data_IF_092143871155
#
_entry.id   IF_092143871155
#
_cell.length_a   1.000
_cell.length_b   1.000
_cell.length_c   1.000
_cell.angle_alpha   90.00
_cell.angle_beta   90.00
_cell.angle_gamma   90.00
#
_symmetry.space_group_name_H-M   'P 1'
#
loop_
_entity.id
_entity.type
_entity.pdbx_description
1 polymer ?
#
# COMPACT_ATOMS: atom_id res chain seq x y z
N UNK A 1 31.82 -88.00 31.51
CA UNK A 1 32.28 -89.45 30.85
C UNK A 1 30.94 -90.41 31.25
N UNK A 2 30.15 -91.07 30.32
CA UNK A 2 29.16 -92.54 30.47
C UNK A 2 29.44 -93.06 31.87
N UNK A 3 28.65 -94.09 31.55
CA UNK A 3 27.02 -94.30 31.18
C UNK A 3 26.56 -95.39 31.67
N UNK A 4 25.12 -95.72 32.72
CA UNK A 4 24.10 -96.40 31.83
C UNK A 4 24.35 -98.10 32.37
N UNK A 5 22.84 -98.80 32.48
CA UNK A 5 22.23 -99.47 31.85
C UNK A 5 22.55 -100.87 33.48
N UNK A 6 21.28 -101.68 33.89
CA UNK A 6 20.52 -102.38 33.02
C UNK A 6 19.25 -102.93 33.46
N UNK A 7 17.93 -103.44 33.16
CA UNK A 7 16.60 -103.95 33.22
C UNK A 7 16.69 -105.32 32.88
N UNK A 8 15.82 -106.27 33.50
CA UNK A 8 15.45 -107.16 32.79
C UNK A 8 13.90 -107.91 33.53
N UNK A 9 13.51 -108.32 32.84
CA UNK A 9 11.72 -108.75 32.98
C UNK A 9 11.18 -110.25 32.91
N UNK A 10 10.36 -110.38 33.54
CA UNK A 10 9.97 -112.05 33.89
C UNK A 10 8.27 -111.67 33.68
N UNK A 11 7.87 -112.97 32.84
CA UNK A 11 6.20 -112.86 31.79
C UNK A 11 5.79 -114.09 32.64
N UNK A 12 4.22 -114.09 33.07
CA UNK A 12 3.63 -114.98 33.06
C UNK A 12 2.11 -115.10 33.08
N UNK A 13 1.39 -116.05 31.87
CA UNK A 13 -0.08 -116.15 31.70
C UNK A 13 -0.51 -117.21 33.05
N UNK A 14 -1.70 -117.61 33.26
CA UNK A 14 -3.37 -116.86 33.40
C UNK A 14 -4.16 -118.38 33.53
N UNK A 15 -5.00 -118.08 33.98
CA UNK A 15 -6.28 -119.16 34.07
C UNK A 15 -8.12 -118.04 34.37
N UNK A 16 -8.66 -119.07 33.59
CA UNK A 16 -10.12 -118.75 33.51
C UNK A 16 -10.83 -118.46 35.13
N UNK A 17 -12.35 -117.88 35.34
CA UNK A 17 -13.13 -118.00 34.41
C UNK A 17 -14.22 -116.74 34.95
N UNK A 18 -15.25 -116.66 33.94
CA UNK A 18 -15.89 -116.20 33.96
C UNK A 18 -17.00 -114.84 36.00
N UNK A 19 -17.57 -114.21 34.98
CA UNK A 19 -18.61 -113.28 35.32
C UNK A 19 -19.48 -111.72 35.76
N UNK A 20 -19.88 -110.87 34.56
CA UNK A 20 -20.31 -109.84 34.78
C UNK A 20 -19.97 -108.46 34.33
N UNK A 21 -20.18 -108.05 33.34
CA UNK A 21 -20.36 -106.84 32.70
C UNK A 21 -20.39 -105.66 33.59
N UNK A 22 -19.37 -104.81 33.95
CA UNK A 22 -18.84 -103.59 35.05
C UNK A 22 -19.51 -102.33 34.36
N UNK A 23 -20.53 -101.92 33.74
CA UNK A 23 -21.21 -100.52 33.40
C UNK A 23 -20.17 -99.75 33.36
N UNK A 24 -19.52 -98.73 32.27
CA UNK A 24 -18.94 -97.11 33.09
C UNK A 24 -20.22 -96.44 33.94
N UNK A 25 -19.59 -96.06 35.41
CA UNK A 25 -20.63 -95.90 36.24
C UNK A 25 -20.80 -94.22 36.12
N UNK A 26 -22.06 -94.51 35.87
CA UNK A 26 -22.82 -92.69 35.51
C UNK A 26 -22.29 -91.02 36.23
N UNK A 27 -21.03 -91.42 37.23
CA UNK A 27 -20.18 -90.70 37.80
C UNK A 27 -18.93 -90.22 36.64
N UNK A 28 -18.77 -91.39 35.57
CA UNK A 28 -17.52 -90.84 34.75
C UNK A 28 -18.02 -89.61 33.97
N UNK A 29 -19.11 -89.98 33.31
CA UNK A 29 -20.08 -88.96 32.39
C UNK A 29 -20.58 -87.54 32.72
N UNK A 30 -20.78 -87.74 34.58
CA UNK A 30 -21.16 -86.60 34.72
C UNK A 30 -19.98 -85.44 34.81
N UNK A 31 -18.65 -85.97 35.34
CA UNK A 31 -17.65 -85.39 35.41
C UNK A 31 -16.83 -84.80 34.17
N UNK A 32 -17.20 -85.44 33.16
CA UNK A 32 -16.96 -85.09 31.35
C UNK A 32 -18.03 -83.95 31.10
N UNK A 33 -19.01 -83.56 31.62
CA UNK A 33 -20.10 -83.16 31.19
C UNK A 33 -19.53 -81.66 31.76
N UNK A 34 -18.99 -81.66 32.98
CA UNK A 34 -19.15 -80.65 33.61
C UNK A 34 -17.36 -79.78 33.45
N UNK A 35 -16.87 -80.45 32.76
CA UNK A 35 -15.33 -80.65 32.25
C UNK A 35 -15.97 -79.89 31.05
N UNK A 36 -16.84 -79.71 30.20
CA UNK A 36 -16.94 -79.89 29.09
C UNK A 36 -17.81 -78.27 28.79
N UNK A 37 -18.64 -78.00 30.00
CA UNK A 37 -19.84 -76.81 30.36
C UNK A 37 -19.01 -76.03 30.91
N UNK A 38 -17.64 -76.42 31.66
CA UNK A 38 -16.76 -75.10 32.27
C UNK A 38 -16.23 -74.36 30.81
N UNK A 39 -15.16 -75.43 30.24
CA UNK A 39 -14.49 -75.16 28.85
C UNK A 39 -15.77 -74.25 27.88
N UNK A 40 -16.88 -74.90 28.25
CA UNK A 40 -17.94 -73.43 26.68
C UNK A 40 -18.06 -72.26 27.16
N UNK A 41 -18.02 -72.75 28.85
CA UNK A 41 -18.43 -71.10 29.36
C UNK A 41 -17.05 -70.09 29.31
N UNK A 42 -15.85 -70.57 29.40
CA UNK A 42 -14.91 -70.24 28.92
C UNK A 42 -14.39 -69.74 27.93
N UNK A 43 -14.83 -70.69 27.00
CA UNK A 43 -14.37 -70.12 25.27
C UNK A 43 -15.33 -68.92 25.27
N UNK A 44 -16.59 -69.47 25.32
CA UNK A 44 -17.86 -67.57 25.77
C UNK A 44 -16.88 -66.68 26.42
N UNK A 45 -16.89 -66.82 27.61
CA UNK A 45 -16.10 -65.40 28.29
C UNK A 45 -15.02 -64.81 27.59
N UNK A 46 -14.15 -65.80 26.95
CA UNK A 46 -12.96 -65.15 25.89
C UNK A 46 -13.56 -64.77 24.79
N UNK A 47 -14.35 -65.47 24.12
CA UNK A 47 -15.05 -64.55 22.79
C UNK A 47 -15.64 -63.38 22.81
N UNK A 48 -16.49 -62.91 24.01
CA UNK A 48 -17.08 -62.10 24.68
C UNK A 48 -15.88 -60.79 24.79
N UNK A 49 -15.35 -61.31 25.07
CA UNK A 49 -13.66 -60.44 25.72
C UNK A 49 -12.51 -60.05 24.65
N UNK A 50 -12.78 -60.80 23.72
CA UNK A 50 -11.98 -60.53 22.41
C UNK A 50 -13.14 -59.13 21.65
N UNK A 51 -14.67 -59.71 21.52
CA UNK A 51 -15.53 -59.29 20.96
C UNK A 51 -15.69 -57.42 21.45
N UNK A 52 -15.47 -57.62 22.77
CA UNK A 52 -15.45 -56.34 23.89
C UNK A 52 -13.87 -55.69 23.61
N UNK A 53 -12.68 -56.50 23.42
CA UNK A 53 -11.61 -55.65 22.53
C UNK A 53 -11.67 -55.14 21.54
N UNK A 54 -11.82 -56.10 20.30
CA UNK A 54 -11.45 -55.70 19.06
C UNK A 54 -13.02 -55.38 18.19
N UNK A 55 -13.85 -56.06 18.95
CA UNK A 55 -15.25 -55.78 17.73
C UNK A 55 -16.06 -54.29 18.42
N UNK A 56 -14.94 -53.28 18.68
CA UNK A 56 -15.36 -52.28 18.16
C UNK A 56 -15.24 -51.71 17.09
N UNK A 57 -16.79 -51.49 15.98
CA UNK A 57 -16.50 -51.23 14.45
C UNK A 57 -15.29 -49.98 13.87
N UNK A 58 -14.63 -50.59 13.66
CA UNK A 58 -14.15 -49.76 12.77
C UNK A 58 -14.85 -48.27 11.76
N UNK A 59 -16.04 -48.43 11.81
CA UNK A 59 -16.84 -47.90 11.05
C UNK A 59 -16.70 -46.34 11.43
N UNK A 60 -16.45 -45.97 13.02
CA UNK A 60 -15.93 -44.57 13.39
C UNK A 60 -15.24 -44.00 12.51
N UNK A 61 -14.11 -44.46 12.22
CA UNK A 61 -12.39 -43.84 11.86
C UNK A 61 -12.61 -43.52 10.08
N UNK A 62 -13.63 -44.54 9.34
CA UNK A 62 -13.61 -44.66 8.08
C UNK A 62 -14.52 -43.49 7.79
N UNK A 63 -15.81 -43.15 8.76
CA UNK A 63 -17.00 -42.66 8.06
C UNK A 63 -16.81 -40.96 8.02
N UNK A 64 -16.03 -40.53 9.40
CA UNK A 64 -15.88 -39.74 9.77
C UNK A 64 -14.35 -39.27 8.17
N UNK A 65 -13.46 -40.00 8.38
CA UNK A 65 -12.81 -39.65 7.17
C UNK A 65 -13.57 -39.49 5.59
N UNK A 66 -14.74 -40.46 5.61
CA UNK A 66 -15.64 -39.73 4.31
C UNK A 66 -16.18 -38.42 4.52
N UNK A 67 -16.80 -38.62 5.45
CA UNK A 67 -17.55 -37.28 5.94
C UNK A 67 -16.65 -35.68 5.75
N UNK A 68 -15.48 -35.61 6.06
CA UNK A 68 -14.05 -35.22 5.73
C UNK A 68 -13.84 -34.97 4.68
N UNK A 69 -13.82 -35.85 4.16
CA UNK A 69 -13.49 -35.69 2.37
C UNK A 69 -14.45 -35.15 1.81
N UNK A 70 -15.81 -35.03 1.74
CA UNK A 70 -16.98 -35.00 1.20
C UNK A 70 -17.05 -33.45 1.42
N UNK A 71 -16.77 -32.84 2.93
CA UNK A 71 -16.55 -31.06 3.37
C UNK A 71 -15.34 -30.85 2.42
N UNK A 72 -14.02 -31.27 2.28
CA UNK A 72 -13.54 -30.93 1.82
C UNK A 72 -13.55 -30.72 -0.32
N UNK A 73 -13.78 -31.42 -0.70
CA UNK A 73 -14.71 -31.84 -1.85
C UNK A 73 -16.03 -30.74 -2.00
N UNK A 74 -16.90 -30.61 -1.45
CA UNK A 74 -17.71 -29.68 -1.61
C UNK A 74 -17.03 -27.94 -1.42
N UNK A 75 -15.91 -27.94 -0.09
CA UNK A 75 -15.71 -26.40 -0.02
C UNK A 75 -14.82 -26.39 -1.29
N UNK A 76 -14.12 -27.54 -1.81
CA UNK A 76 -13.31 -26.87 -3.09
C UNK A 76 -13.60 -26.90 -4.09
N UNK A 77 -14.65 -27.58 -4.50
CA UNK A 77 -15.96 -27.39 -5.46
C UNK A 77 -16.78 -25.89 -5.27
N UNK A 78 -16.74 -25.24 -4.61
CA UNK A 78 -17.79 -24.11 -4.31
C UNK A 78 -16.63 -22.95 -4.67
N UNK A 79 -15.19 -23.32 -3.93
CA UNK A 79 -13.78 -22.40 -4.13
C UNK A 79 -13.74 -22.10 -5.83
N UNK A 80 -13.57 -23.28 -6.73
CA UNK A 80 -13.81 -23.40 -7.81
C UNK A 80 -14.08 -22.61 -8.77
N UNK A 81 -15.70 -23.20 -8.38
CA UNK A 81 -16.80 -22.23 -9.04
C UNK A 81 -16.75 -20.80 -8.85
N UNK A 82 -16.69 -20.01 -7.49
CA UNK A 82 -15.99 -19.09 -7.17
C UNK A 82 -14.92 -18.33 -8.31
N UNK A 83 -13.60 -19.13 -8.17
CA UNK A 83 -12.59 -18.42 -9.14
C UNK A 83 -13.00 -18.42 -10.69
N UNK A 84 -13.79 -19.48 -11.16
CA UNK A 84 -14.04 -19.49 -12.33
C UNK A 84 -14.40 -18.31 -12.52
N UNK A 85 -15.51 -17.61 -11.72
CA UNK A 85 -16.43 -16.34 -12.04
C UNK A 85 -15.49 -15.09 -11.75
N UNK A 86 -14.49 -15.33 -10.78
CA UNK A 86 -13.79 -14.27 -10.59
C UNK A 86 -13.06 -14.36 -12.11
N UNK A 87 -12.14 -15.37 -12.44
CA UNK A 87 -11.87 -15.22 -13.89
C UNK A 87 -12.44 -14.73 -15.09
N UNK A 88 -13.55 -15.20 -14.74
CA UNK A 88 -14.22 -14.53 -15.53
C UNK A 88 -15.13 -13.16 -16.15
N UNK A 89 -15.09 -12.39 -14.59
CA UNK A 89 -15.09 -11.38 -14.47
C UNK A 89 -13.67 -10.34 -14.84
N UNK A 90 -12.90 -11.17 -14.04
CA UNK A 90 -11.49 -10.18 -14.40
C UNK A 90 -11.35 -10.19 -15.97
N UNK A 91 -11.38 -11.21 -16.20
CA UNK A 91 -10.93 -11.43 -18.01
C UNK A 91 -12.27 -10.53 -18.97
N UNK A 92 -13.20 -10.14 -18.15
CA UNK A 92 -13.69 -8.81 -18.84
C UNK A 92 -14.17 -7.68 -18.69
N UNK A 93 -13.07 -7.68 -17.51
CA UNK A 93 -12.79 -6.37 -17.15
C UNK A 93 -11.17 -5.53 -18.16
N UNK A 94 -10.39 -6.10 -18.13
CA UNK A 94 -9.34 -6.78 -18.92
C UNK A 94 -9.44 -6.12 -20.15
N UNK A 95 -10.35 -7.04 -20.96
CA UNK A 95 -10.94 -6.62 -22.31
C UNK A 95 -11.70 -5.15 -22.25
N UNK A 96 -12.28 -5.11 -21.25
CA UNK A 96 -13.30 -3.60 -21.46
C UNK A 96 -12.25 -2.70 -21.28
N UNK A 97 -10.98 -2.53 -20.20
CA UNK A 97 -9.73 -2.00 -20.25
C UNK A 97 -8.80 -1.75 -21.61
N UNK A 98 -8.85 -2.65 -21.87
CA UNK A 98 -7.85 -2.93 -23.42
C UNK A 98 -8.49 -2.06 -24.23
N UNK A 99 -10.03 -2.17 -24.36
CA UNK A 99 -10.61 -1.33 -25.40
C UNK A 99 -10.99 0.49 -25.03
N UNK A 100 -10.70 0.60 -24.07
CA UNK A 100 -10.63 2.26 -23.40
C UNK A 100 -9.20 2.93 -23.73
N UNK A 101 -8.51 1.89 -23.20
CA UNK A 101 -6.90 2.24 -23.63
C UNK A 101 -6.70 2.35 -25.92
N UNK A 102 -7.14 1.38 -26.22
CA UNK A 102 -7.54 1.29 -27.81
C UNK A 102 -7.89 2.73 -28.70
N UNK A 103 -9.33 3.28 -27.91
CA UNK A 103 -9.59 4.10 -28.07
C UNK A 103 -9.25 5.58 -27.58
N UNK A 104 -8.59 5.88 -26.63
CA UNK A 104 -7.30 6.72 -25.79
C UNK A 104 -6.09 7.27 -26.93
N UNK A 105 -5.99 5.81 -27.06
CA UNK A 105 -4.66 5.74 -27.96
C UNK A 105 -5.09 6.04 -29.31
N UNK A 106 -5.87 6.28 -30.12
CA UNK A 106 -6.66 6.68 -31.60
C UNK A 106 -6.70 8.05 -31.12
N UNK A 107 -7.39 8.64 -30.16
CA UNK A 107 -7.69 9.72 -29.55
C UNK A 107 -6.86 10.85 -29.39
N UNK A 108 -5.43 10.44 -28.95
CA UNK A 108 -3.64 10.66 -28.92
C UNK A 108 -3.53 11.15 -30.19
N UNK A 109 -3.52 9.92 -30.80
CA UNK A 109 -2.90 9.91 -32.63
C UNK A 109 -4.15 11.48 -33.35
N UNK A 110 -4.93 10.90 -32.97
CA UNK A 110 -5.90 12.31 -34.04
C UNK A 110 -5.40 13.75 -33.00
N UNK A 111 -5.09 14.13 -32.06
CA UNK A 111 -5.15 15.01 -31.55
C UNK A 111 -3.70 15.33 -31.81
N UNK A 112 -2.63 14.62 -31.82
CA UNK A 112 -1.35 14.86 -32.83
C UNK A 112 -1.46 15.40 -33.54
N UNK A 113 -2.07 14.51 -35.18
CA UNK A 113 -2.46 15.20 -36.45
C UNK A 113 -2.95 16.83 -36.35
N UNK A 114 -4.08 16.56 -35.43
CA UNK A 114 -4.51 18.23 -35.61
C UNK A 114 -3.63 19.20 -34.84
N UNK A 115 -2.78 18.67 -33.86
CA UNK A 115 -1.53 19.74 -33.37
C UNK A 115 -0.72 20.43 -35.03
N UNK A 116 -0.36 18.70 -35.45
CA UNK A 116 0.46 19.25 -36.12
C UNK A 116 -0.18 20.12 -37.59
N UNK A 117 -1.06 19.91 -38.13
CA UNK A 117 -1.66 20.47 -39.38
C UNK A 117 -1.92 21.65 -38.55
N UNK A 118 -2.14 22.27 -37.35
CA UNK A 118 -2.13 23.20 -36.70
C UNK A 118 -0.72 24.30 -36.39
N UNK A 119 0.09 23.63 -36.45
CA UNK A 119 1.34 24.22 -36.44
C UNK A 119 2.05 24.95 -38.09
N UNK A 120 1.54 24.03 -38.99
CA UNK A 120 1.85 24.41 -40.48
C UNK A 120 1.04 25.24 -40.53
N UNK A 121 -0.65 25.31 -40.41
CA UNK A 121 -1.13 26.98 -40.03
C UNK A 121 -0.63 28.07 -39.61
N UNK A 122 0.26 27.99 -38.31
CA UNK A 122 0.98 28.78 -37.47
C UNK A 122 1.38 29.44 -38.26
N UNK A 123 2.75 28.88 -38.76
CA UNK A 123 3.89 28.99 -40.04
C UNK A 123 3.26 29.82 -41.21
N UNK A 124 2.12 29.24 -41.66
CA UNK A 124 1.79 30.25 -42.52
C UNK A 124 1.16 31.44 -42.41
N UNK A 125 0.39 31.95 -41.08
CA UNK A 125 0.12 33.10 -40.52
C UNK A 125 1.08 33.86 -40.31
N UNK A 126 2.69 33.27 -39.18
CA UNK A 126 3.30 33.90 -39.19
C UNK A 126 4.08 34.53 -40.62
N UNK A 127 4.16 33.86 -41.41
CA UNK A 127 4.60 34.61 -42.81
C UNK A 127 3.53 35.66 -43.20
N UNK A 128 2.50 35.50 -43.39
CA UNK A 128 1.40 35.98 -43.94
C UNK A 128 1.55 37.66 -42.91
N UNK A 129 2.00 37.49 -41.41
CA UNK A 129 2.65 38.79 -40.67
C UNK A 129 3.28 39.21 -41.07
N UNK A 130 4.31 38.54 -40.96
CA UNK A 130 5.26 39.33 -41.45
C UNK A 130 5.99 39.85 -42.68
N UNK A 131 4.62 39.58 -44.22
CA UNK A 131 4.53 40.41 -44.91
C UNK A 131 3.48 41.93 -44.76
N UNK A 132 2.85 41.54 -44.03
CA UNK A 132 1.58 42.36 -43.59
C UNK A 132 2.55 43.47 -43.27
N UNK A 133 3.40 43.47 -42.18
CA UNK A 133 4.44 44.32 -41.34
C UNK A 133 5.34 45.00 -42.16
N UNK A 134 5.79 44.17 -43.47
CA UNK A 134 6.85 44.83 -44.42
C UNK A 134 6.09 45.47 -45.33
N UNK A 135 4.99 45.72 -45.84
CA UNK A 135 4.21 46.77 -46.24
C UNK A 135 3.94 47.84 -45.93
N UNK A 136 3.72 47.70 -43.94
CA UNK A 136 3.51 49.17 -43.20
C UNK A 136 4.43 50.16 -43.42
N UNK A 137 5.52 49.68 -44.00
CA UNK A 137 6.95 50.25 -43.98
C UNK A 137 6.95 50.81 -45.39
N UNK A 138 6.61 50.50 -46.88
CA UNK A 138 5.51 51.45 -47.82
C UNK A 138 4.45 52.37 -47.92
N UNK A 139 3.99 51.87 -47.06
CA UNK A 139 2.64 53.12 -46.94
C UNK A 139 3.08 54.68 -46.66
N UNK A 140 4.04 54.80 -45.84
CA UNK A 140 4.75 55.91 -45.62
C UNK A 140 5.39 57.16 -46.39
N UNK A 141 5.09 56.65 -47.43
CA UNK A 141 5.61 57.56 -49.26
C UNK A 141 4.72 57.51 -49.97
N UNK A 142 3.45 58.09 -49.79
CA UNK A 142 2.39 58.71 -50.56
C UNK A 142 1.44 59.90 -50.11
N UNK A 143 2.45 60.98 -50.58
CA UNK A 143 2.29 62.27 -50.90
C UNK A 143 0.82 62.86 -50.83
N UNK A 144 0.31 63.60 -50.50
CA UNK A 144 -1.01 64.27 -50.53
C UNK A 144 -1.26 64.48 -52.14
N UNK A 145 -3.04 63.75 -52.24
CA UNK A 145 -3.62 64.46 -53.13
C UNK A 145 -4.92 64.66 -52.76
N UNK A 146 -5.26 65.97 -52.80
CA UNK A 146 -6.56 66.54 -52.43
C UNK A 146 -7.89 65.39 -53.86
N UNK A 147 -8.75 65.20 -52.60
CA UNK A 147 -9.36 64.32 -53.55
C UNK A 147 -10.68 65.50 -53.60
N UNK A 148 -11.65 65.58 -54.47
CA UNK A 148 -12.72 66.37 -54.73
C UNK A 148 -14.15 65.67 -54.37
N UNK A 149 -14.17 66.85 -53.51
CA UNK A 149 -15.66 66.15 -52.53
C UNK A 149 -16.60 66.22 -53.51
N UNK A 150 -17.76 64.97 -53.56
CA UNK A 150 -19.11 64.87 -54.57
C UNK A 150 -19.93 66.31 -53.56
N UNK A 151 -21.02 66.61 -54.62
CA UNK A 151 -21.42 67.96 -54.01
C UNK A 151 -22.74 67.19 -53.02
N UNK A 152 -22.93 67.98 -52.02
CA UNK A 152 -23.77 67.23 -51.00
C UNK A 152 -25.33 67.60 -51.70
N UNK A 153 -26.07 66.04 -51.24
CA UNK A 153 -27.04 65.63 -51.61
C UNK A 153 -27.52 65.21 -50.14
N UNK A 154 -29.24 66.04 -50.10
CA UNK A 154 -29.74 66.04 -48.86
C UNK A 154 -30.41 65.18 -48.20
N UNK A 155 -29.83 63.94 -47.91
CA UNK A 155 -30.03 62.36 -47.12
C UNK A 155 -28.72 62.22 -46.31
N UNK A 156 -28.50 63.34 -45.37
CA UNK A 156 -27.57 62.87 -44.75
C UNK A 156 -28.69 61.62 -43.19
N UNK A 157 -29.80 62.51 -43.06
CA UNK A 157 -30.32 61.46 -42.45
C UNK A 157 -30.36 59.53 -42.49
N UNK A 158 -30.14 59.63 -43.65
CA UNK A 158 -30.22 57.74 -44.40
C UNK A 158 -28.66 57.13 -43.85
N UNK A 159 -27.58 58.02 -44.72
CA UNK A 159 -26.07 57.79 -44.32
C UNK A 159 -25.83 57.71 -42.64
N UNK A 160 -26.35 58.31 -41.91
CA UNK A 160 -25.99 58.23 -40.45
C UNK A 160 -26.66 57.18 -39.87
N UNK A 161 -27.86 56.94 -40.36
CA UNK A 161 -28.30 55.59 -39.68
C UNK A 161 -27.90 54.30 -39.99
N UNK A 162 -27.65 54.01 -40.76
CA UNK A 162 -26.56 53.09 -41.91
C UNK A 162 -25.09 52.97 -41.38
N UNK A 163 -24.20 53.91 -40.70
CA UNK A 163 -23.13 54.24 -39.88
C UNK A 163 -23.56 53.88 -38.59
N UNK A 164 -24.50 54.59 -38.16
CA UNK A 164 -24.95 53.83 -36.67
C UNK A 164 -25.18 52.54 -36.52
N UNK A 165 -25.98 52.10 -37.76
CA UNK A 165 -26.18 50.68 -37.54
C UNK A 165 -25.15 49.93 -37.65
N UNK A 166 -24.06 49.99 -38.75
CA UNK A 166 -22.89 49.29 -38.51
C UNK A 166 -22.17 49.41 -37.46
N UNK A 167 -21.80 50.80 -36.58
CA UNK A 167 -21.23 50.33 -35.18
C UNK A 167 -21.65 49.95 -34.23
N UNK A 168 -23.07 50.13 -34.29
CA UNK A 168 -23.67 48.62 -33.14
C UNK A 168 -23.21 47.22 -33.55
N UNK A 169 -23.94 47.36 -34.88
CA UNK A 169 -23.21 45.93 -35.26
C UNK A 169 -22.05 45.42 -34.96
N UNK A 170 -20.76 46.30 -35.23
CA UNK A 170 -19.45 46.09 -34.79
C UNK A 170 -19.16 45.83 -33.31
N UNK A 171 -19.95 46.51 -32.85
CA UNK A 171 -20.17 46.10 -30.90
C UNK A 171 -20.08 45.13 -30.42
N UNK A 172 -21.49 44.77 -30.91
CA UNK A 172 -21.83 43.55 -30.96
C UNK A 172 -21.17 42.56 -31.35
N UNK A 173 -20.49 42.05 -32.46
CA UNK A 173 -19.85 41.47 -32.71
C UNK A 173 -18.35 41.12 -31.84
N UNK A 174 -17.63 42.77 -31.65
CA UNK A 174 -16.94 42.29 -30.50
C UNK A 174 -17.71 41.64 -29.18
N UNK A 175 -18.52 42.05 -28.73
CA UNK A 175 -19.01 41.87 -27.39
C UNK A 175 -18.89 40.06 -27.27
N UNK A 176 -19.08 39.32 -28.75
CA UNK A 176 -19.54 38.01 -28.78
C UNK A 176 -18.26 37.35 -28.44
N UNK A 177 -17.26 38.14 -29.65
CA UNK A 177 -15.56 38.35 -29.79
C UNK A 177 -14.63 37.60 -28.22
N UNK A 178 -15.30 38.93 -27.89
CA UNK A 178 -14.77 39.25 -26.00
C UNK A 178 -15.45 38.07 -25.50
N UNK A 179 -16.47 37.50 -25.19
CA UNK A 179 -17.41 36.86 -25.03
C UNK A 179 -16.48 35.15 -24.96
N UNK A 180 -16.47 35.01 -26.31
CA UNK A 180 -16.15 33.94 -26.57
C UNK A 180 -14.55 33.61 -26.32
N UNK A 181 -13.62 34.98 -26.43
CA UNK A 181 -12.41 34.66 -25.74
C UNK A 181 -12.50 34.41 -24.28
N UNK A 182 -12.62 35.16 -23.48
CA UNK A 182 -12.92 34.66 -21.91
C UNK A 182 -13.04 33.76 -21.66
N UNK A 183 -14.47 33.17 -22.55
CA UNK A 183 -15.11 31.69 -21.98
C UNK A 183 -14.00 30.49 -22.80
N UNK A 184 -13.23 30.76 -23.20
CA UNK A 184 -12.33 29.94 -24.27
C UNK A 184 -10.42 29.64 -23.15
N UNK A 185 -10.69 31.08 -22.65
CA UNK A 185 -9.46 30.86 -21.66
C UNK A 185 -9.97 30.68 -20.32
N UNK A 186 -10.88 30.65 -19.94
CA UNK A 186 -11.34 29.96 -18.62
C UNK A 186 -11.78 28.61 -18.82
N UNK A 187 -11.66 27.82 -19.94
CA UNK A 187 -11.86 26.63 -20.19
C UNK A 187 -10.58 26.11 -20.27
N UNK A 188 -9.07 26.43 -20.81
CA UNK A 188 -8.19 26.20 -20.89
C UNK A 188 -7.45 26.15 -19.66
N UNK A 189 -7.81 27.33 -18.78
CA UNK A 189 -6.92 27.32 -17.69
C UNK A 189 -7.82 26.05 -16.52
N UNK A 190 -9.24 25.61 -16.82
CA UNK A 190 -9.42 24.45 -16.00
C UNK A 190 -8.75 23.21 -17.07
N UNK A 191 -8.83 23.02 -18.06
CA UNK A 191 -8.06 21.94 -18.42
C UNK A 191 -6.66 21.79 -18.09
N UNK A 192 -5.92 23.24 -18.07
CA UNK A 192 -4.62 23.06 -17.37
C UNK A 192 -4.64 22.41 -15.73
N UNK A 193 -5.43 23.14 -15.20
CA UNK A 193 -5.57 22.54 -13.24
C UNK A 193 -5.95 21.15 -13.64
N UNK A 194 -6.92 20.78 -14.61
CA UNK A 194 -7.10 19.04 -14.92
C UNK A 194 -5.72 18.37 -14.76
N UNK A 195 -5.03 18.69 -15.53
CA UNK A 195 -3.89 18.12 -16.24
C UNK A 195 -3.26 18.08 -15.23
N UNK A 196 -3.02 19.42 -14.68
CA UNK A 196 -1.68 19.46 -13.71
C UNK A 196 -2.19 18.58 -12.52
N UNK A 197 -3.39 18.07 -12.10
CA UNK A 197 -4.02 17.68 -10.98
C UNK A 197 -3.64 16.22 -11.17
N UNK A 198 -4.62 15.71 -12.59
CA UNK A 198 -4.20 13.90 -12.70
C UNK A 198 -2.58 14.15 -13.09
N UNK A 199 -1.93 14.82 -13.09
CA UNK A 199 -0.36 14.46 -13.40
C UNK A 199 -0.03 13.97 -12.13
N UNK A 200 -0.42 15.11 -11.28
CA UNK A 200 0.00 15.13 -9.79
C UNK A 200 -0.10 13.61 -8.96
N UNK A 201 -1.89 12.97 -9.64
CA UNK A 201 -2.23 11.89 -8.79
C UNK A 201 -1.51 10.88 -9.51
N UNK A 202 -0.94 10.74 -10.85
CA UNK A 202 -0.07 9.73 -11.33
C UNK A 202 1.25 9.63 -10.68
N UNK A 203 1.63 10.94 -10.51
CA UNK A 203 3.20 10.75 -9.65
C UNK A 203 2.72 10.21 -8.43
N UNK A 204 2.13 10.49 -7.79
CA UNK A 204 1.85 9.95 -6.36
C UNK A 204 1.41 8.24 -6.59
N UNK A 205 0.77 7.78 -7.41
CA UNK A 205 0.52 6.47 -7.48
C UNK A 205 1.60 5.69 -8.12
N UNK A 206 2.84 6.49 -8.84
CA UNK A 206 3.89 5.89 -9.38
C UNK A 206 4.58 5.66 -8.19
N UNK A 207 5.16 6.59 -7.20
CA UNK A 207 6.05 6.93 -6.18
C UNK A 207 5.04 5.04 -4.86
N UNK A 208 4.09 5.46 -4.95
CA UNK A 208 3.55 4.14 -4.07
C UNK A 208 3.54 2.80 -4.53
N UNK A 209 3.25 2.57 -5.86
CA UNK A 209 3.60 1.28 -6.57
C UNK A 209 5.06 0.92 -6.77
N UNK A 210 6.16 1.64 -6.55
CA UNK A 210 7.42 1.52 -6.32
C UNK A 210 7.81 1.24 -5.08
N UNK A 211 7.19 2.08 -4.19
CA UNK A 211 7.07 1.72 -2.93
C UNK A 211 6.61 0.37 -2.79
N UNK A 212 5.79 -0.08 -2.56
CA UNK A 212 4.98 -1.32 -2.63
C UNK A 212 5.95 -2.67 -3.39
N UNK A 213 6.03 -1.84 -4.62
CA UNK A 213 7.02 -3.12 -5.10
C UNK A 213 8.24 -3.76 -4.78
N UNK A 214 9.47 -2.16 -3.61
CA UNK A 214 9.95 -2.72 -2.70
C UNK A 214 9.88 -3.49 -1.90
N UNK A 215 8.71 -3.34 -1.17
CA UNK A 215 8.15 -3.93 -0.23
C UNK A 215 7.93 -5.22 -0.33
N UNK A 216 7.39 -5.51 -1.40
CA UNK A 216 7.28 -7.17 -1.47
C UNK A 216 8.16 -7.80 -2.21
N UNK A 217 9.18 -6.93 -2.87
CA UNK A 217 10.76 -7.93 -3.01
C UNK A 217 11.12 -7.96 -2.14
N UNK A 218 11.38 -7.30 -1.18
CA UNK A 218 12.35 -7.62 0.81
C UNK A 218 11.47 -8.40 1.00
N UNK A 219 10.33 -8.59 1.08
CA UNK A 219 9.57 -9.69 2.05
C UNK A 219 9.50 -11.34 1.66
N UNK A 220 9.41 -11.15 0.14
CA UNK A 220 9.79 -12.12 -0.47
C UNK A 220 10.90 -13.05 0.16
N UNK A 221 12.15 -12.29 0.06
CA UNK A 221 13.92 -12.38 -0.04
C UNK A 221 13.92 -12.48 1.62
N UNK A 222 13.37 -11.72 2.82
CA UNK A 222 13.36 -12.11 3.82
C UNK A 222 12.66 -13.74 3.82
N UNK A 223 11.52 -13.84 3.30
CA UNK A 223 11.10 -15.21 3.20
C UNK A 223 11.43 -16.30 2.83
N UNK A 224 12.39 -16.14 1.97
CA UNK A 224 12.78 -17.02 1.23
C UNK A 224 14.20 -17.46 2.02
N UNK A 225 15.08 -16.45 2.29
CA UNK A 225 16.43 -16.80 3.39
C UNK A 225 15.96 -17.74 4.68
N UNK A 226 14.73 -16.97 5.77
CA UNK A 226 14.24 -17.82 6.65
C UNK A 226 13.69 -18.90 6.61
N UNK A 227 12.57 -19.19 5.12
CA UNK A 227 12.27 -20.75 5.26
C UNK A 227 13.09 -21.40 3.92
N UNK A 228 13.75 -20.88 3.04
CA UNK A 228 13.99 -22.33 2.21
C UNK A 228 15.97 -22.15 2.46
N UNK A 229 16.23 -21.28 3.40
CA UNK A 229 18.31 -21.78 3.99
C UNK A 229 18.10 -21.94 5.27
N UNK A 230 17.24 -21.01 5.97
CA UNK A 230 17.72 -21.57 7.90
C UNK A 230 16.85 -22.74 8.18
N UNK A 231 15.34 -22.34 8.08
CA UNK A 231 14.59 -23.39 8.23
C UNK A 231 15.11 -25.53 7.81
N UNK A 232 15.72 -24.83 6.27
CA UNK A 232 15.90 -26.31 5.50
C UNK A 232 17.43 -26.65 6.13
N UNK A 233 17.89 -25.87 6.71
CA UNK A 233 19.84 -26.30 7.18
C UNK A 233 19.44 -26.68 8.93
N UNK A 234 18.08 -26.27 9.05
CA UNK A 234 17.96 -26.73 10.24
C UNK A 234 17.26 -28.13 11.02
N UNK A 235 16.73 -28.51 9.12
CA UNK A 235 16.11 -29.86 9.13
C UNK A 235 17.22 -30.86 8.53
N UNK A 236 18.36 -30.27 8.47
CA UNK A 236 19.15 -31.35 7.42
C UNK A 236 19.75 -32.61 8.21
N UNK A 237 19.90 -32.16 9.91
CA UNK A 237 20.10 -33.31 10.88
C UNK A 237 19.19 -34.30 10.90
N UNK A 238 17.74 -34.36 10.77
CA UNK A 238 16.68 -35.68 10.25
C UNK A 238 17.14 -35.80 9.52
N UNK A 239 17.52 -35.69 8.35
CA UNK A 239 18.00 -36.21 7.38
C UNK A 239 18.95 -36.98 7.26
N UNK A 240 19.86 -36.92 7.82
CA UNK A 240 20.76 -37.26 8.42
C UNK A 240 20.80 -38.80 9.38
N UNK A 241 19.96 -38.32 10.31
CA UNK A 241 19.77 -39.65 11.36
C UNK A 241 18.94 -40.44 10.15
N UNK A 242 18.13 -40.09 9.63
CA UNK A 242 17.45 -41.00 8.55
C UNK A 242 17.96 -41.89 8.00
N UNK A 243 19.10 -41.25 6.81
CA UNK A 243 19.81 -42.09 6.37
C UNK A 243 20.89 -43.14 6.87
N UNK A 244 21.44 -42.44 8.13
CA UNK A 244 22.23 -43.28 8.93
C UNK A 244 21.46 -44.55 9.40
N UNK A 245 20.22 -44.51 9.58
CA UNK A 245 19.78 -45.38 10.35
C UNK A 245 19.14 -46.79 9.20
N UNK A 246 18.49 -46.17 8.05
CA UNK A 246 17.86 -47.10 7.06
C UNK A 246 19.72 -47.77 6.77
N UNK A 247 20.84 -47.02 6.42
CA UNK A 247 21.83 -47.61 5.66
C UNK A 247 22.21 -49.11 6.98
N UNK A 248 22.11 -48.95 8.36
CA UNK A 248 22.11 -49.81 9.60
C UNK A 248 20.85 -50.90 9.37
N UNK A 249 19.78 -50.64 9.09
CA UNK A 249 18.58 -51.46 8.84
C UNK A 249 19.33 -52.56 7.08
N UNK A 250 19.39 -51.93 6.61
CA UNK A 250 20.39 -52.66 5.04
C UNK A 250 21.44 -53.50 5.34
N UNK A 251 22.35 -52.64 6.39
CA UNK A 251 23.39 -53.71 6.60
C UNK A 251 22.98 -54.72 7.26
N UNK A 252 22.29 -54.66 8.25
CA UNK A 252 22.09 -55.82 9.21
C UNK A 252 21.32 -56.95 8.41
N UNK A 253 20.59 -56.71 7.35
CA UNK A 253 19.95 -57.49 6.52
C UNK A 253 20.78 -58.31 5.02
N UNK A 254 21.56 -57.55 5.04
CA UNK A 254 22.57 -58.00 3.69
C UNK A 254 23.33 -59.50 4.33
N UNK A 255 23.63 -59.00 5.98
CA UNK A 255 24.52 -60.28 6.61
C UNK A 255 23.67 -61.23 7.22
N UNK A 256 22.31 -61.41 6.80
CA UNK A 256 21.71 -62.37 7.01
C UNK A 256 21.72 -63.71 6.21
N UNK A 257 22.06 -63.06 4.95
CA UNK A 257 21.98 -64.40 3.81
C UNK A 257 23.67 -65.50 4.01
N UNK A 258 23.97 -65.16 5.21
CA UNK A 258 25.42 -65.59 5.14
C UNK A 258 24.87 -66.94 6.12
N UNK A 259 23.82 -66.50 7.06
CA UNK A 259 23.52 -67.79 7.55
C UNK A 259 22.45 -68.50 6.74
N UNK A 260 23.16 -69.98 6.12
CA UNK A 260 22.28 -71.20 5.65
C UNK A 260 21.62 -71.80 6.56
N UNK A 261 19.92 -70.56 6.39
CA UNK A 261 19.09 -71.16 6.69
C UNK A 261 18.29 -72.26 6.12
N UNK A 262 18.58 -73.42 6.76
CA UNK A 262 18.14 -75.08 5.95
C UNK A 262 16.93 -75.36 6.15
N UNK A 263 16.25 -74.57 7.10
CA UNK A 263 15.04 -75.28 7.70
C UNK A 263 13.94 -74.10 6.95
N UNK A 264 12.51 -74.70 6.32
CA UNK A 264 11.67 -73.96 5.64
C UNK A 264 10.71 -72.95 6.86
N UNK A 265 10.45 -73.67 7.56
CA UNK A 265 10.10 -72.59 8.64
C UNK A 265 10.82 -71.29 9.07
N UNK A 266 12.05 -71.63 9.40
CA UNK A 266 13.11 -70.39 10.12
C UNK A 266 13.11 -69.16 8.45
N UNK A 267 13.08 -69.50 7.40
CA UNK A 267 12.78 -68.90 6.32
C UNK A 267 11.54 -68.03 5.65
N UNK A 268 10.20 -68.91 6.29
CA UNK A 268 8.85 -68.27 6.38
C UNK A 268 8.92 -66.90 7.65
N UNK A 269 9.20 -67.20 8.60
CA UNK A 269 9.62 -66.72 10.07
C UNK A 269 10.40 -65.35 9.73
N UNK A 270 11.26 -65.70 9.47
CA UNK A 270 12.14 -64.43 8.71
C UNK A 270 11.58 -63.06 7.73
N UNK A 271 10.97 -63.71 6.31
CA UNK A 271 10.22 -63.41 5.59
C UNK A 271 9.19 -62.57 6.51
N UNK A 272 8.21 -63.16 7.37
CA UNK A 272 7.38 -62.77 8.24
C UNK A 272 7.92 -61.32 9.19
N UNK A 273 9.10 -61.69 9.92
CA UNK A 273 9.70 -60.45 10.36
C UNK A 273 10.32 -59.13 9.45
N UNK A 274 10.87 -59.45 8.37
CA UNK A 274 10.97 -58.72 7.10
C UNK A 274 9.63 -57.75 6.97
N UNK A 275 8.61 -58.53 6.30
CA UNK A 275 7.57 -58.27 6.12
C UNK A 275 6.52 -56.71 7.35
N UNK A 276 6.75 -57.45 8.68
CA UNK A 276 6.19 -56.66 9.69
C UNK A 276 7.25 -55.70 9.92
N UNK A 277 8.70 -55.77 9.49
CA UNK A 277 9.92 -54.46 9.76
C UNK A 277 9.39 -53.82 8.22
N UNK A 278 9.25 -53.76 7.31
CA UNK A 278 9.15 -53.40 6.64
C UNK A 278 7.75 -52.44 6.53
N UNK A 279 6.82 -53.00 6.84
CA UNK A 279 5.57 -52.53 7.11
C UNK A 279 5.80 -51.37 8.16
N UNK A 280 5.84 -51.88 9.80
CA UNK A 280 6.31 -51.03 10.22
C UNK A 280 6.86 -49.39 9.67
N UNK A 281 8.51 -49.45 9.62
CA UNK A 281 9.06 -48.80 8.69
C UNK A 281 8.09 -47.39 7.58
N UNK A 282 7.25 -48.72 6.82
CA UNK A 282 6.48 -47.43 5.91
C UNK A 282 5.27 -46.86 6.73
N UNK A 283 4.69 -47.73 7.61
CA UNK A 283 4.19 -46.50 8.47
C UNK A 283 4.34 -45.18 9.23
N UNK A 284 5.67 -45.78 10.05
CA UNK A 284 6.62 -44.86 10.92
C UNK A 284 6.97 -43.41 9.72
N UNK A 285 7.19 -43.88 8.59
CA UNK A 285 7.46 -42.75 7.32
C UNK A 285 6.19 -41.99 7.07
N UNK A 286 5.42 -42.90 7.04
CA UNK A 286 4.05 -42.28 6.33
C UNK A 286 3.46 -41.48 7.76
N UNK A 287 3.54 -41.61 9.02
CA UNK A 287 3.37 -40.57 10.00
C UNK A 287 4.39 -39.08 10.04
N UNK A 288 5.23 -39.81 10.10
CA UNK A 288 6.53 -38.61 9.69
C UNK A 288 6.37 -37.52 9.15
N UNK A 289 5.99 -37.96 7.72
CA UNK A 289 5.70 -37.40 5.99
C UNK A 289 4.71 -36.50 6.91
N UNK A 290 3.33 -37.28 7.27
CA UNK A 290 2.07 -36.39 7.49
C UNK A 290 2.68 -34.95 8.50
N UNK A 291 3.50 -35.72 10.01
CA UNK A 291 3.56 -34.61 10.44
C UNK A 291 4.55 -33.33 10.55
N UNK A 292 5.56 -33.60 9.47
CA UNK A 292 6.65 -32.72 8.46
C UNK A 292 5.14 -31.81 7.44
N UNK A 293 4.52 -32.40 7.21
CA UNK A 293 4.24 -31.76 5.81
C UNK A 293 3.57 -30.92 7.17
N UNK A 294 2.32 -31.12 7.99
CA UNK A 294 1.89 -30.26 9.27
C UNK A 294 2.59 -29.12 9.45
N UNK A 295 3.63 -29.36 9.89
CA UNK A 295 4.43 -28.29 10.82
C UNK A 295 5.46 -27.49 9.51
N UNK A 296 6.15 -28.38 8.35
CA UNK A 296 6.14 -27.21 6.86
C UNK A 296 4.96 -26.13 6.54
N UNK A 297 4.14 -26.88 7.06
CA UNK A 297 2.69 -25.42 6.36
C UNK A 297 2.41 -24.47 7.64
N UNK A 298 2.45 -25.05 9.18
CA UNK A 298 2.54 -24.03 9.94
C UNK A 298 3.82 -23.08 9.78
N UNK A 299 5.00 -23.64 9.80
CA UNK A 299 6.02 -22.64 9.72
C UNK A 299 5.94 -21.71 8.55
N UNK A 300 5.82 -22.57 7.04
CA UNK A 300 5.49 -21.68 6.11
C UNK A 300 4.49 -20.10 6.00
N UNK A 301 3.58 -20.81 6.64
CA UNK A 301 2.82 -19.53 7.46
C UNK A 301 2.94 -18.70 8.51
N UNK A 302 3.54 -18.68 9.30
CA UNK A 302 4.51 -18.17 10.37
C UNK A 302 5.18 -17.35 9.63
N UNK A 303 6.42 -17.64 8.93
CA UNK A 303 7.73 -17.19 8.38
C UNK A 303 6.73 -16.25 7.22
N UNK A 304 5.86 -16.73 6.50
CA UNK A 304 5.34 -15.58 5.85
C UNK A 304 4.93 -14.14 6.16
N UNK A 305 4.10 -14.37 7.65
CA UNK A 305 3.32 -13.38 8.45
C UNK A 305 5.10 -12.50 8.81
N UNK A 306 5.47 -13.42 9.45
CA UNK A 306 6.84 -12.58 10.33
C UNK A 306 7.74 -11.66 9.36
N UNK A 307 7.93 -12.21 8.11
CA UNK A 307 8.62 -11.28 6.60
C UNK A 307 7.78 -10.30 7.02
N UNK A 308 6.38 -10.39 6.59
CA UNK A 308 5.63 -9.52 5.76
C UNK A 308 5.52 -8.23 7.07
N UNK A 309 5.82 -8.71 8.53
CA UNK A 309 5.45 -7.96 9.65
C UNK A 309 6.77 -6.87 9.65
N UNK A 310 8.11 -8.12 9.61
CA UNK A 310 9.17 -7.10 9.70
C UNK A 310 9.52 -5.99 8.59
N UNK A 311 9.23 -6.53 7.33
CA UNK A 311 9.33 -5.68 6.48
C UNK A 311 8.77 -3.90 6.62
N UNK A 312 7.56 -4.40 7.12
CA UNK A 312 6.48 -3.18 7.11
C UNK A 312 6.85 -2.57 8.41
N UNK A 313 7.58 -3.08 9.61
CA UNK A 313 8.07 -2.86 10.59
C UNK A 313 9.48 -1.29 10.56
N UNK A 314 10.23 -2.27 9.48
CA UNK A 314 11.72 -1.36 9.47
C UNK A 314 10.98 -0.34 8.27
N UNK A 315 10.09 -0.68 8.01
CA UNK A 315 9.56 0.70 7.02
C UNK A 315 9.23 1.83 6.84
N UNK A 316 8.09 1.38 7.90
CA UNK A 316 7.20 2.07 9.40
C UNK A 316 8.52 3.40 10.12
N UNK A 317 9.21 2.22 10.62
CA UNK A 317 10.57 2.81 11.12
C UNK A 317 11.05 4.21 10.45
N UNK A 318 11.60 3.50 9.28
CA UNK A 318 12.15 4.11 8.16
C UNK A 318 11.56 5.83 8.22
N UNK A 319 10.08 5.55 8.04
CA UNK A 319 9.51 6.87 7.57
C UNK A 319 9.26 7.63 8.44
N UNK A 320 8.62 7.23 9.69
CA UNK A 320 8.49 7.74 11.01
C UNK A 320 10.12 8.77 11.47
N UNK A 321 11.27 8.39 11.11
CA UNK A 321 12.47 9.20 10.87
C UNK A 321 12.62 10.28 10.22
N UNK A 322 11.98 9.43 8.76
CA UNK A 322 12.33 10.94 7.95
C UNK A 322 10.55 11.95 8.36
N UNK A 323 9.98 11.56 8.66
CA UNK A 323 8.88 12.37 9.21
C UNK A 323 9.69 13.30 10.52
N UNK A 324 9.88 12.87 11.47
CA UNK A 324 10.88 13.43 12.36
C UNK A 324 11.38 14.55 11.92
N UNK A 325 12.38 13.92 10.86
CA UNK A 325 13.79 14.90 10.62
C UNK A 325 13.16 15.96 10.00
N UNK A 326 12.07 15.95 9.16
CA UNK A 326 11.51 16.80 8.07
C UNK A 326 10.67 17.99 8.56
N UNK A 327 9.72 17.60 9.72
CA UNK A 327 8.97 18.23 10.87
C UNK A 327 10.48 19.15 11.17
N UNK A 328 11.47 18.73 11.91
CA UNK A 328 12.41 19.77 12.79
C UNK A 328 13.02 20.55 11.53
N UNK A 329 13.20 19.83 10.45
CA UNK A 329 14.06 20.86 9.32
C UNK A 329 12.86 21.82 8.82
N UNK A 330 11.63 21.58 8.62
CA UNK A 330 10.84 22.45 8.41
C UNK A 330 10.23 23.83 9.50
N UNK A 331 10.26 23.35 10.78
CA UNK A 331 10.28 23.85 11.66
C UNK A 331 11.24 25.01 11.82
N UNK A 332 12.20 24.11 12.08
CA UNK A 332 13.88 25.25 11.72
C UNK A 332 13.20 26.39 10.57
N UNK A 333 13.64 26.34 9.08
CA UNK A 333 13.08 27.12 8.31
C UNK A 333 12.16 27.82 8.25
N UNK A 334 10.85 27.66 9.34
CA UNK A 334 9.89 28.96 9.29
C UNK A 334 10.31 29.27 9.96
N UNK A 335 10.81 29.21 11.32
CA UNK A 335 11.17 29.93 12.16
C UNK A 335 12.55 31.24 11.57
N UNK A 336 13.05 30.49 10.81
CA UNK A 336 14.37 31.56 10.43
C UNK A 336 13.86 32.46 9.38
N UNK A 337 12.78 32.34 8.47
CA UNK A 337 11.69 32.84 7.78
C UNK A 337 10.97 33.70 8.44
N UNK A 338 10.31 33.64 9.57
CA UNK A 338 9.57 34.51 10.65
C UNK A 338 10.66 35.41 10.83
N UNK A 339 11.98 35.15 11.51
CA UNK A 339 12.94 36.07 12.18
C UNK A 339 13.25 36.90 10.90
N UNK A 340 13.86 36.61 9.71
CA UNK A 340 14.12 37.44 8.65
C UNK A 340 13.08 38.38 8.55
N UNK A 341 12.09 38.40 8.36
CA UNK A 341 10.96 39.07 8.40
C UNK A 341 10.86 39.89 9.29
N UNK A 342 10.79 39.58 10.39
CA UNK A 342 10.88 40.30 12.03
C UNK A 342 12.02 41.50 11.35
N UNK A 343 13.15 41.14 11.06
CA UNK A 343 14.35 41.75 11.21
C UNK A 343 14.09 42.60 10.38
N UNK A 344 13.56 42.86 9.12
CA UNK A 344 13.25 43.32 7.63
C UNK A 344 12.04 44.52 8.39
N UNK A 345 11.26 44.35 8.68
CA UNK A 345 10.06 44.87 9.55
C UNK A 345 10.78 45.98 10.47
N UNK A 346 11.42 45.41 11.71
CA UNK A 346 12.24 46.49 12.26
C UNK A 346 12.96 47.13 11.77
N UNK A 347 13.86 46.97 10.70
CA UNK A 347 14.78 47.88 10.10
C UNK A 347 14.05 48.78 9.56
N UNK A 348 13.33 48.89 8.61
CA UNK A 348 12.15 49.14 7.95
C UNK A 348 11.25 50.21 8.98
N UNK A 349 10.84 49.99 9.94
CA UNK A 349 10.87 50.85 10.95
C UNK A 349 11.45 52.04 11.57
N UNK A 350 13.06 51.76 12.14
CA UNK A 350 13.41 52.37 12.64
C UNK A 350 14.09 53.43 11.52
N UNK A 351 14.56 52.67 9.97
CA UNK A 351 14.27 54.22 9.07
C UNK A 351 13.35 55.16 8.79
N UNK A 352 11.89 54.50 8.78
CA UNK A 352 11.02 55.53 8.99
C UNK A 352 10.98 56.51 10.50
N UNK A 353 11.16 56.19 11.35
CA UNK A 353 11.60 56.75 12.71
C UNK A 353 12.79 57.47 12.58
N UNK A 354 13.55 57.85 11.72
CA UNK A 354 14.70 58.36 11.03
C UNK A 354 14.31 59.27 10.46
N UNK A 355 14.04 58.81 9.55
CA UNK A 355 12.91 59.88 8.79
C UNK A 355 12.58 61.27 9.37
N UNK A 356 11.30 60.27 10.35
CA UNK A 356 9.99 61.27 10.62
C UNK A 356 11.23 62.20 11.85
N UNK A 357 11.84 62.21 12.45
CA UNK A 357 12.99 63.06 13.24
C UNK A 357 13.33 64.01 12.53
N UNK A 358 13.83 63.78 11.29
CA UNK A 358 14.68 64.49 10.31
C UNK A 358 13.55 65.38 9.86
N UNK A 359 12.27 64.95 9.48
CA UNK A 359 11.42 65.97 9.50
C UNK A 359 10.91 66.93 10.42
N UNK A 360 11.06 66.19 11.32
CA UNK A 360 10.44 67.47 12.89
C UNK A 360 11.50 68.06 13.18
N UNK A 361 12.85 68.13 12.96
CA UNK A 361 13.89 69.30 13.10
C UNK A 361 13.61 70.25 12.09
N UNK A 362 13.62 69.73 10.77
CA UNK A 362 13.64 70.55 9.63
C UNK A 362 11.95 71.22 9.68
N UNK A 363 11.24 70.71 10.18
CA UNK A 363 10.15 71.76 10.64
C UNK A 363 10.80 72.68 11.33
N UNK A 364 10.96 72.14 12.60
CA UNK A 364 11.10 73.59 14.02
C UNK A 364 12.28 73.96 13.24
N UNK A 365 13.12 74.02 12.24
CA UNK A 365 13.78 75.05 11.73
C UNK A 365 13.37 76.16 10.89
N UNK A 366 12.21 75.42 10.22
CA UNK A 366 11.35 76.19 8.48
C UNK A 366 10.79 77.04 10.13
N UNK A 367 10.11 76.41 10.76
CA UNK A 367 9.39 77.83 11.89
C UNK A 367 9.72 78.31 12.21
N UNK A 368 10.89 78.34 12.85
CA UNK A 368 11.67 79.38 13.68
C UNK A 368 12.22 80.45 12.17
N UNK A 369 12.77 80.13 11.26
CA UNK A 369 13.13 80.62 10.35
C UNK A 369 11.99 81.93 10.06
N UNK A 370 10.84 81.20 9.19
CA UNK A 370 9.18 81.83 9.51
C UNK A 370 9.31 82.65 10.64
N UNK A 371 9.35 82.71 11.96
CA UNK A 371 9.34 83.69 13.08
C UNK A 371 10.19 84.84 12.59
N UNK A 372 11.63 84.50 12.52
CA UNK A 372 11.82 85.36 12.35
C UNK A 372 12.26 86.44 10.81
N UNK A 373 11.90 86.06 10.03
CA UNK A 373 11.01 86.83 8.62
C UNK A 373 9.89 87.57 9.47
N UNK A 374 8.82 86.83 9.68
CA UNK A 374 8.05 87.82 10.13
C UNK A 374 8.26 88.85 11.42
N UNK A 375 8.72 88.55 11.96
CA UNK A 375 9.62 89.61 12.92
C UNK A 375 10.03 90.66 12.51
N UNK A 376 11.31 90.53 11.27
CA UNK A 376 11.42 91.24 10.44
C UNK A 376 10.71 92.15 9.49
N UNK A 377 10.03 91.81 8.94
CA UNK A 377 8.80 92.06 8.55
C UNK A 377 8.02 93.19 9.29
N UNK A 378 7.54 92.95 10.41
CA UNK A 378 7.14 93.24 10.98
C UNK A 378 7.69 95.34 12.42
N UNK A 379 9.16 94.37 11.92
CA UNK A 379 10.01 95.51 11.98
C UNK A 379 10.53 96.38 10.82
N UNK A 380 10.70 96.50 9.53
CA UNK A 380 10.14 96.99 8.70
C UNK A 380 9.21 97.63 8.14
N UNK A 381 8.13 97.23 8.53
CA UNK A 381 6.28 97.72 8.63
C UNK A 381 6.53 98.60 9.43
N UNK A 382 7.08 98.64 10.60
CA UNK A 382 6.86 99.85 11.84
C UNK A 382 8.35 101.06 11.40
N UNK A 383 9.36 100.41 10.41
CA UNK A 383 10.48 101.41 10.41
C UNK A 383 9.92 102.38 9.46
N UNK A 384 8.70 101.99 8.28
CA UNK A 384 7.90 102.88 7.00
C UNK A 384 7.11 103.90 8.41
N UNK A 385 7.26 103.83 9.57
CA UNK A 385 6.04 104.92 10.04
C UNK A 385 7.27 105.57 11.28
N UNK A 386 7.83 106.22 11.07
CA UNK A 386 8.28 107.25 12.05
C UNK A 386 7.46 108.77 11.84
N UNK A 387 6.99 109.19 12.56
CA UNK A 387 6.86 110.11 13.20
C UNK A 387 5.50 110.44 14.74
N UNK A 388 5.70 111.37 15.48
CA UNK A 388 5.77 110.78 17.11
C UNK A 388 5.14 111.00 17.84
N UNK A 389 4.45 110.66 19.07
CA UNK A 389 3.72 111.12 20.19
C UNK A 389 2.19 111.76 20.50
N UNK A 390 1.38 112.09 21.56
CA UNK A 390 2.25 111.58 22.75
C UNK A 390 0.97 110.46 23.51
N UNK A 391 1.35 110.09 24.88
CA UNK A 391 1.03 110.00 26.15
C UNK A 391 -0.39 109.95 26.27
N UNK A 392 -1.09 108.63 27.42
CA UNK A 392 -1.97 108.43 27.51
C UNK A 392 -1.99 107.00 28.27
N UNK A 393 -2.10 107.10 29.75
CA UNK A 393 -3.06 106.42 30.91
C UNK A 393 -3.09 104.88 30.53
N UNK A 394 -1.96 104.03 31.31
CA UNK A 394 -2.49 102.64 31.66
C UNK A 394 -3.95 103.04 33.00
N UNK A 395 -4.92 101.93 33.21
CA UNK A 395 -4.48 100.85 33.93
C UNK A 395 -5.61 99.68 33.51
N UNK A 396 -6.12 98.69 34.64
CA UNK A 396 -4.94 97.45 34.04
C UNK A 396 -5.74 96.19 34.43
N UNK A 397 -5.59 94.94 34.49
CA UNK A 397 -6.43 93.78 34.67
C UNK A 397 -5.94 92.26 34.26
N UNK A 398 -4.96 91.38 34.76
CA UNK A 398 -4.81 90.38 35.27
C UNK A 398 -5.61 89.16 34.49
N UNK A 399 -4.63 88.43 34.26
CA UNK A 399 -4.70 86.29 34.51
C UNK A 399 -6.23 85.64 33.73
N UNK A 400 -5.20 85.33 32.49
CA UNK A 400 -5.87 83.67 31.90
C UNK A 400 -5.45 82.21 31.96
N UNK A 401 -5.85 81.67 33.30
CA UNK A 401 -5.22 80.06 33.00
C UNK A 401 -4.33 79.35 32.20
N UNK A 402 -3.62 78.76 32.99
CA UNK A 402 -3.31 77.18 32.23
C UNK A 402 -4.57 76.75 33.37
N UNK A 403 -4.33 75.06 32.61
CA UNK A 403 -4.13 74.06 31.71
C UNK A 403 -5.32 73.14 31.54
N UNK A 404 -5.46 72.73 30.29
CA UNK A 404 -6.02 71.50 30.67
C UNK A 404 -5.46 70.06 29.68
N UNK A 405 -5.41 68.94 30.45
CA UNK A 405 -4.43 68.12 29.97
C UNK A 405 -6.03 66.92 29.30
N UNK A 406 -5.86 65.97 28.29
CA UNK A 406 -5.86 64.65 28.32
C UNK A 406 -4.83 64.23 28.12
N UNK A 407 -4.74 63.18 29.12
CA UNK A 407 -3.72 61.61 28.62
C UNK A 407 -4.50 60.92 27.22
N UNK A 408 -4.10 60.03 26.37
CA UNK A 408 -5.00 58.67 26.30
C UNK A 408 -3.18 58.11 25.90
N UNK A 409 -3.42 56.43 26.48
CA UNK A 409 -2.36 55.65 25.72
C UNK A 409 -2.48 55.01 24.28
N UNK A 410 -2.04 54.62 24.03
CA UNK A 410 -1.95 53.09 23.90
C UNK A 410 -0.11 52.88 24.27
#
# INVERSE_FOLDING_TARGET
>A
MYNSSYSRATVGLGAKQLHKAKGKSCGYYMKIVFFFSSLIQSLIIASLVLFLVYGQPEKTAEEKRVEELEMAFNKLSTDNTKLRKDKADLTGALKAKTGEKDAADKEIAKLKNDLNATAMRGSNTQKLYSLCEASKLKLSSTRNTPLPCPPTNSNQNGEIKTLNSLLEQQRALYGILKSNFSLTVDNLKGDLDNAVRDKNEHHILVIQLRQENINLKSQLDVYTKKCKEDFADSLQGIQTVTAAFLTKIDSFFTNSVTFHLTCPKQEEQMERIRSNCSSLSRQVEDKFQSYLDSVGAKVSNIQKESSRLEVQNSGLTSELEKCKNNQVKDAAESSKKLQDAQQKYDKQLEQLLKEQSRLRESKELLDAQLAVKDATLISLQNGCVQQPKPAGLQPPGTAGHFPHIPGRGQ
#
